data_IF_434971787551
#
_entry.id   IF_434971787551
#
_cell.length_a   1.000
_cell.length_b   1.000
_cell.length_c   1.000
_cell.angle_alpha   90.00
_cell.angle_beta   90.00
_cell.angle_gamma   90.00
#
_symmetry.space_group_name_H-M   'P 1'
#
loop_
_entity.id
_entity.type
_entity.pdbx_description
1 polymer ?
#
# COMPACT_ATOMS: atom_id res chain seq x y z
N UNK A 1 -17.59 -37.95 19.88
CA UNK A 1 -17.00 -37.38 18.01
C UNK A 1 -16.26 -36.68 17.98
N UNK A 2 -15.55 -36.98 17.00
CA UNK A 2 -14.60 -35.96 16.79
C UNK A 2 -14.89 -35.26 15.21
N UNK A 3 -14.47 -33.84 14.54
CA UNK A 3 -14.86 -33.43 12.94
C UNK A 3 -13.58 -32.36 12.80
N UNK A 4 -13.25 -32.98 11.70
CA UNK A 4 -12.20 -32.42 10.92
C UNK A 4 -12.81 -31.81 9.40
N UNK A 5 -12.00 -29.93 9.94
CA UNK A 5 -12.49 -29.12 9.19
C UNK A 5 -11.34 -29.23 8.31
N UNK A 6 -11.19 -28.86 6.86
CA UNK A 6 -9.99 -28.61 5.80
C UNK A 6 -10.66 -27.50 5.26
N UNK A 7 -9.92 -25.89 5.54
CA UNK A 7 -9.99 -25.11 5.07
C UNK A 7 -8.97 -24.78 3.22
N UNK A 8 -8.94 -24.72 1.96
CA UNK A 8 -8.11 -24.57 0.93
C UNK A 8 -8.60 -23.72 0.29
N UNK A 9 -7.58 -23.53 -0.41
CA UNK A 9 -7.86 -22.37 -1.32
C UNK A 9 -7.74 -22.86 -2.90
N UNK A 10 -8.72 -22.49 -3.66
CA UNK A 10 -9.20 -23.18 -4.50
C UNK A 10 -8.57 -22.54 -6.34
N UNK A 11 -8.29 -23.41 -7.04
CA UNK A 11 -8.35 -22.44 -8.58
C UNK A 11 -9.51 -22.30 -9.25
N UNK A 12 -9.57 -20.95 -9.62
CA UNK A 12 -11.17 -20.25 -9.94
C UNK A 12 -11.46 -20.80 -11.54
N UNK A 13 -10.26 -21.28 -12.15
CA UNK A 13 -10.57 -21.58 -13.68
C UNK A 13 -10.47 -23.38 -13.48
N UNK A 14 -9.69 -23.59 -12.40
CA UNK A 14 -9.66 -25.62 -12.49
C UNK A 14 -9.80 -25.83 -11.11
N UNK A 15 -10.92 -26.03 -10.66
CA UNK A 15 -11.89 -26.19 -9.46
C UNK A 15 -11.33 -27.86 -8.56
N UNK A 16 -10.31 -28.49 -9.63
CA UNK A 16 -9.57 -29.82 -9.00
C UNK A 16 -8.49 -28.71 -8.40
N UNK A 17 -7.65 -28.06 -8.80
CA UNK A 17 -6.08 -27.54 -8.13
C UNK A 17 -6.31 -26.84 -7.05
N UNK A 18 -5.57 -26.64 -6.25
CA UNK A 18 -4.77 -25.36 -5.33
C UNK A 18 -4.85 -24.30 -5.92
N UNK A 19 -5.28 -22.98 -5.30
CA UNK A 19 -4.50 -21.81 -5.87
C UNK A 19 -3.38 -21.23 -4.75
N UNK A 20 -2.35 -21.22 -5.56
CA UNK A 20 -1.01 -20.50 -4.82
C UNK A 20 -1.16 -18.78 -5.03
N UNK A 21 -2.02 -18.64 -5.62
CA UNK A 21 -1.29 -16.67 -5.60
C UNK A 21 -3.30 -16.37 -6.26
N UNK A 22 -3.63 -15.33 -5.78
CA UNK A 22 -4.25 -14.36 -6.26
C UNK A 22 -4.04 -12.95 -7.40
N UNK A 23 -4.04 -12.84 -8.64
CA UNK A 23 -3.72 -11.79 -9.63
C UNK A 23 -5.34 -11.36 -9.78
N UNK A 24 -4.70 -10.04 -9.59
CA UNK A 24 -5.44 -8.67 -10.10
C UNK A 24 -5.12 -8.14 -11.78
N UNK A 25 -6.56 -8.18 -12.32
CA UNK A 25 -6.26 -7.77 -13.55
C UNK A 25 -7.47 -6.75 -13.91
N UNK A 26 -7.76 -6.13 -15.26
CA UNK A 26 -8.75 -5.15 -15.25
C UNK A 26 -9.13 -5.37 -16.74
N UNK A 27 -10.43 -5.20 -17.08
CA UNK A 27 -10.80 -5.18 -18.97
C UNK A 27 -12.12 -3.96 -19.05
N UNK A 28 -11.85 -3.09 -19.77
CA UNK A 28 -12.93 -1.86 -19.74
C UNK A 28 -13.17 -1.04 -18.60
N UNK A 29 -12.27 -0.65 -17.74
CA UNK A 29 -12.22 -0.08 -16.22
C UNK A 29 -12.43 -0.78 -15.44
N UNK A 30 -12.78 -1.98 -15.54
CA UNK A 30 -13.71 -3.13 -14.14
C UNK A 30 -12.09 -3.81 -13.86
N UNK A 31 -11.65 -3.48 -12.42
CA UNK A 31 -10.88 -4.92 -11.89
C UNK A 31 -11.45 -5.50 -11.47
N UNK A 32 -10.92 -7.02 -11.64
CA UNK A 32 -11.28 -8.21 -11.45
C UNK A 32 -9.44 -8.92 -10.22
N UNK A 33 -10.14 -10.00 -9.13
CA UNK A 33 -9.35 -10.59 -8.95
C UNK A 33 -9.99 -12.24 -9.05
N UNK A 34 -8.82 -13.01 -8.90
CA UNK A 34 -8.85 -14.50 -9.20
C UNK A 34 -7.87 -15.09 -8.32
N UNK A 35 -8.37 -16.32 -8.06
CA UNK A 35 -7.19 -17.21 -7.10
C UNK A 35 -6.93 -18.47 -8.28
N UNK A 36 -5.69 -18.15 -8.31
CA UNK A 36 -4.95 -19.38 -9.37
C UNK A 36 -4.03 -20.13 -8.85
N UNK A 37 -3.40 -21.00 -9.34
CA UNK A 37 -2.38 -22.31 -9.61
C UNK A 37 -1.55 -21.59 -10.25
N UNK A 38 -0.14 -21.67 -10.18
CA UNK A 38 1.11 -20.62 -10.64
C UNK A 38 1.01 -21.00 -12.00
N UNK A 39 0.29 -22.05 -12.70
CA UNK A 39 0.15 -22.44 -14.01
C UNK A 39 -1.02 -21.85 -14.73
N UNK A 40 -1.49 -21.60 -14.12
CA UNK A 40 -2.70 -20.98 -14.84
C UNK A 40 -2.53 -19.02 -14.61
N UNK A 41 -2.12 -18.86 -13.08
CA UNK A 41 -1.49 -17.49 -13.03
C UNK A 41 -0.58 -16.37 -14.56
N UNK A 42 0.63 -17.89 -14.93
CA UNK A 42 1.60 -17.35 -15.85
C UNK A 42 0.73 -17.46 -17.41
N UNK A 43 -0.29 -18.00 -17.34
CA UNK A 43 -1.18 -18.07 -18.56
C UNK A 43 -1.93 -16.85 -18.70
N UNK A 44 -2.43 -16.38 -17.62
CA UNK A 44 -2.86 -15.15 -17.58
C UNK A 44 -2.54 -13.92 -18.15
N UNK A 45 -1.18 -14.24 -17.47
CA UNK A 45 0.00 -13.04 -17.68
C UNK A 45 0.65 -13.17 -18.88
N UNK A 46 0.69 -14.19 -19.57
CA UNK A 46 1.21 -14.19 -21.37
C UNK A 46 0.23 -14.15 -22.19
N UNK A 47 -1.40 -14.35 -21.51
CA UNK A 47 -2.68 -14.20 -22.95
C UNK A 47 -2.33 -12.48 -22.26
N UNK A 48 -2.17 -11.94 -21.46
CA UNK A 48 -2.57 -10.25 -21.42
C UNK A 48 -1.04 -9.61 -22.04
N UNK A 49 0.23 -10.52 -22.05
CA UNK A 49 1.15 -9.62 -22.32
C UNK A 49 1.57 -9.22 -23.82
N UNK A 50 0.45 -10.74 -24.45
CA UNK A 50 0.28 -10.43 -26.32
C UNK A 50 0.44 -8.87 -26.39
N UNK A 51 -0.84 -8.21 -25.72
CA UNK A 51 -1.33 -6.75 -26.11
C UNK A 51 -0.74 -5.90 -25.24
N UNK A 52 0.27 -6.19 -24.23
CA UNK A 52 0.57 -5.17 -23.33
C UNK A 52 1.79 -4.51 -23.88
N UNK A 53 2.50 -5.62 -24.67
CA UNK A 53 3.59 -5.34 -25.33
C UNK A 53 3.64 -4.87 -26.77
N UNK A 54 2.88 -3.87 -27.07
CA UNK A 54 1.92 -2.73 -28.16
C UNK A 54 1.49 -1.81 -27.54
N UNK A 55 0.94 -1.70 -26.11
CA UNK A 55 0.03 -0.36 -25.46
C UNK A 55 0.77 0.12 -25.02
N UNK A 56 0.77 1.25 -24.97
CA UNK A 56 1.23 2.04 -23.85
C UNK A 56 0.37 2.38 -22.59
N UNK A 57 1.38 2.08 -21.26
CA UNK A 57 0.95 2.40 -19.97
C UNK A 57 0.30 3.39 -19.98
N UNK A 58 -1.57 3.88 -19.79
CA UNK A 58 -2.16 4.95 -19.64
C UNK A 58 -1.94 5.53 -18.01
N UNK A 59 -1.15 4.79 -17.28
CA UNK A 59 -0.96 5.26 -15.86
C UNK A 59 -2.11 4.73 -15.21
N UNK A 60 -1.83 3.81 -14.26
CA UNK A 60 -2.49 3.31 -13.28
C UNK A 60 -1.62 4.29 -12.52
N UNK A 61 -2.00 4.64 -11.52
CA UNK A 61 -1.23 5.33 -10.19
C UNK A 61 -0.44 4.23 -9.68
N UNK A 62 0.91 4.85 -9.91
CA UNK A 62 1.57 4.13 -8.44
C UNK A 62 0.90 3.68 -7.41
N UNK A 63 0.80 3.22 -6.53
CA UNK A 63 0.52 3.46 -5.01
C UNK A 63 2.27 3.72 -5.32
N UNK A 64 2.87 5.02 -5.01
CA UNK A 64 3.35 5.84 -4.87
C UNK A 64 4.13 5.19 -3.74
N UNK A 65 5.35 4.50 -3.30
CA UNK A 65 6.06 4.47 -2.88
C UNK A 65 6.22 5.53 -2.48
N UNK A 66 6.15 6.68 -1.91
CA UNK A 66 5.81 7.83 -1.41
C UNK A 66 7.30 7.95 -1.47
N UNK A 67 7.56 9.67 -1.98
CA UNK A 67 8.44 9.74 -2.25
C UNK A 67 9.12 10.05 -0.21
N UNK A 68 10.06 8.86 -0.21
CA UNK A 68 10.42 9.05 1.54
C UNK A 68 11.32 10.13 1.65
N UNK A 69 11.64 11.32 1.08
CA UNK A 69 12.73 12.18 1.24
C UNK A 69 11.85 13.70 1.55
N UNK A 70 10.73 13.72 1.38
CA UNK A 70 10.21 14.83 1.83
C UNK A 70 9.53 14.63 3.30
N UNK A 71 8.74 13.41 3.18
CA UNK A 71 8.23 12.83 4.39
C UNK A 71 8.89 12.46 5.61
N UNK A 72 10.22 12.12 5.25
CA UNK A 72 11.23 11.90 6.62
C UNK A 72 11.80 13.12 6.97
N UNK A 73 12.25 14.27 6.37
CA UNK A 73 12.73 15.44 6.62
C UNK A 73 11.12 16.32 7.43
N UNK A 74 10.17 15.97 7.07
CA UNK A 74 9.01 16.62 7.66
C UNK A 74 8.94 15.97 9.03
N UNK A 75 8.99 14.55 9.40
CA UNK A 75 9.19 14.03 10.42
C UNK A 75 10.00 14.06 11.73
N UNK A 76 11.46 14.56 10.80
CA UNK A 76 12.86 14.68 11.98
C UNK A 76 11.92 16.65 12.62
N UNK A 77 11.53 17.63 11.23
CA UNK A 77 11.32 18.31 11.94
C UNK A 77 10.37 18.79 12.99
N UNK A 78 9.26 17.85 12.93
CA UNK A 78 8.35 17.42 13.65
C UNK A 78 8.53 17.14 15.09
N UNK A 79 9.76 16.09 15.20
CA UNK A 79 9.93 15.35 16.35
C UNK A 79 10.71 16.61 17.15
N UNK A 80 11.84 17.29 16.41
CA UNK A 80 12.52 18.80 17.11
C UNK A 80 11.57 19.43 17.50
N UNK A 81 10.18 20.32 16.48
CA UNK A 81 9.02 20.61 17.44
C UNK A 81 8.55 20.58 18.68
N UNK A 82 8.00 19.12 18.68
CA UNK A 82 7.44 18.21 20.00
C UNK A 82 8.49 18.24 20.82
N UNK A 83 9.51 18.08 20.56
CA UNK A 83 11.13 18.24 21.89
C UNK A 83 10.73 19.32 22.64
N UNK A 84 10.83 20.19 21.44
CA UNK A 84 11.41 22.15 21.79
C UNK A 84 10.00 22.28 23.09
N UNK A 85 8.78 21.79 22.17
CA UNK A 85 7.78 22.23 22.91
C UNK A 85 7.45 21.42 24.13
N UNK A 86 7.66 20.43 24.36
CA UNK A 86 7.69 19.23 26.06
C UNK A 86 8.88 20.60 26.65
N UNK A 87 9.84 20.72 26.62
CA UNK A 87 11.05 21.51 27.18
C UNK A 87 11.09 22.87 27.67
N UNK A 88 9.88 23.17 26.74
CA UNK A 88 9.56 25.25 27.03
C UNK A 88 7.77 24.60 27.44
N UNK A 89 6.99 23.66 28.12
CA UNK A 89 6.32 23.46 29.05
C UNK A 89 4.58 23.79 27.75
N UNK A 90 4.50 23.52 26.33
CA UNK A 90 3.93 23.49 26.27
C UNK A 90 3.03 21.95 25.60
N UNK A 91 1.97 21.70 25.56
CA UNK A 91 1.18 20.63 25.50
C UNK A 91 1.07 20.07 24.13
N UNK A 92 2.18 18.88 23.66
CA UNK A 92 1.96 18.49 22.11
C UNK A 92 1.57 17.03 22.03
N UNK A 93 0.55 16.60 21.64
CA UNK A 93 0.27 15.22 21.20
C UNK A 93 1.62 14.08 21.19
N UNK A 94 1.89 13.02 21.09
CA UNK A 94 2.56 12.44 20.87
C UNK A 94 2.80 11.64 19.80
N UNK A 95 1.66 11.89 18.59
CA UNK A 95 1.84 11.49 17.29
C UNK A 95 0.42 12.73 16.80
N UNK A 96 1.03 12.32 15.88
CA UNK A 96 -0.13 13.18 14.53
C UNK A 96 0.55 14.75 14.54
N UNK A 97 -0.43 15.67 13.94
CA UNK A 97 -0.15 17.04 13.59
C UNK A 97 -0.05 17.91 14.65
N UNK A 98 1.25 18.95 14.74
CA UNK A 98 1.22 19.86 15.78
C UNK A 98 0.84 20.59 15.46
N UNK A 99 0.06 21.51 16.88
CA UNK A 99 -0.86 22.89 16.77
C UNK A 99 -0.10 23.95 15.93
N UNK A 100 -1.03 24.92 15.83
CA UNK A 100 -0.30 25.69 14.89
C UNK A 100 0.89 26.78 15.32
N UNK A 101 0.05 27.20 16.42
CA UNK A 101 1.04 28.21 17.94
C UNK A 101 2.11 27.84 18.17
N UNK A 102 1.97 26.25 18.52
CA UNK A 102 3.32 25.49 18.84
C UNK A 102 4.51 25.36 18.08
N UNK A 103 4.03 25.39 16.43
CA UNK A 103 4.97 25.19 15.16
C UNK A 103 5.66 27.08 15.52
N UNK A 104 4.62 28.00 15.53
CA UNK A 104 5.54 29.42 15.13
C UNK A 104 6.17 29.36 16.64
N UNK A 105 5.89 29.28 17.47
CA UNK A 105 6.82 29.46 18.96
C UNK A 105 7.82 29.19 18.70
N UNK A 106 8.11 28.11 18.28
CA UNK A 106 9.20 27.08 17.81
C UNK A 106 9.99 27.75 16.89
N UNK A 107 9.58 28.88 15.52
CA UNK A 107 9.97 29.30 14.45
C UNK A 107 10.53 30.79 15.15
N UNK A 108 9.69 31.25 16.27
CA UNK A 108 10.24 32.65 16.96
C UNK A 108 11.21 32.48 17.83
N UNK A 109 11.62 31.31 18.45
CA UNK A 109 12.25 30.80 19.19
C UNK A 109 14.05 30.51 18.29
N UNK A 110 13.99 30.48 17.24
CA UNK A 110 14.94 29.69 16.34
C UNK A 110 14.88 30.77 14.83
#
# INVERSE_FOLDING_TARGET
MAKKVTVTLVDDVDDSKTADETVEFGVDGVTYEIDLSSKNADKLRDDVAKWAEHARRVSGRKRAKGIATKASVDREQTAAIRDWARRNGHQVSSRGRIAADVVEAYNEAH
#
